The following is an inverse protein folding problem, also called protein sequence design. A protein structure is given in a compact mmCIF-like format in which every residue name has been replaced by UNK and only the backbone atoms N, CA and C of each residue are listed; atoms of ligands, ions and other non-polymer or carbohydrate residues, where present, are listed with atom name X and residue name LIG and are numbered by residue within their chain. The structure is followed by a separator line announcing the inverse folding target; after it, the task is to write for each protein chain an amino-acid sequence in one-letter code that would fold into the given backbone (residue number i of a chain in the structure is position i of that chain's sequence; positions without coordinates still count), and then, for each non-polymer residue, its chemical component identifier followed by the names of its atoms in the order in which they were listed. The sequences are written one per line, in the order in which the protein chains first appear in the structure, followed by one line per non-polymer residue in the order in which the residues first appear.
data_IF_695792497475
#
_entry.id   IF_695792497475
#
_cell.length_a   1.000
_cell.length_b   1.000
_cell.length_c   1.000
_cell.angle_alpha   90.00
_cell.angle_beta   90.00
_cell.angle_gamma   90.00
#
_symmetry.space_group_name_H-M   'P 1'
#
loop_
_entity.id
_entity.type
_entity.pdbx_description
1 polymer ?
#
# COMPACT_ATOMS: atom_id res chain seq x y z
N UNK A 1 -0.48 0.03 5.03
CA UNK A 1 1.44 0.02 4.65
C UNK A 1 2.00 0.49 6.03
N UNK A 2 2.87 -0.13 6.47
CA UNK A 2 3.19 0.86 7.64
C UNK A 2 4.72 0.13 7.64
N UNK A 3 5.71 0.84 7.79
CA UNK A 3 6.94 0.79 7.66
C UNK A 3 8.02 1.67 8.47
N UNK A 4 9.30 1.54 8.22
CA UNK A 4 9.71 2.36 9.72
C UNK A 4 11.48 3.11 8.56
N UNK A 5 11.55 4.23 8.60
CA UNK A 5 12.29 5.28 7.55
C UNK A 5 13.26 5.71 8.48
N UNK A 6 14.45 5.26 8.95
CA UNK A 6 15.38 5.67 10.08
C UNK A 6 15.83 7.16 9.36
N UNK A 7 16.04 7.80 7.93
CA UNK A 7 16.15 8.72 7.54
C UNK A 7 15.45 9.65 8.34
N UNK A 8 14.26 9.33 8.29
CA UNK A 8 12.90 9.83 8.67
C UNK A 8 12.65 10.32 10.24
N UNK A 9 13.52 9.97 11.07
CA UNK A 9 13.83 9.96 12.77
C UNK A 9 13.79 11.47 12.96
N UNK A 10 13.56 12.00 13.96
CA UNK A 10 13.72 13.43 14.59
C UNK A 10 13.20 13.37 16.23
N UNK A 11 14.11 14.30 16.70
CA UNK A 11 14.45 14.31 18.25
C UNK A 11 12.83 15.21 18.36
N UNK A 12 11.83 15.05 19.10
CA UNK A 12 11.09 15.95 19.52
C UNK A 12 11.47 17.28 20.37
N UNK A 13 11.97 17.26 21.05
CA UNK A 13 12.54 18.46 21.82
C UNK A 13 12.87 19.70 20.94
N UNK A 14 13.74 19.45 19.52
CA UNK A 14 14.44 20.25 18.80
C UNK A 14 13.26 21.22 17.68
N UNK A 15 12.10 20.17 17.45
CA UNK A 15 11.28 20.99 16.76
C UNK A 15 9.55 20.73 17.70
N UNK A 16 9.35 21.30 18.70
CA UNK A 16 8.56 22.19 19.99
C UNK A 16 7.74 20.84 20.04
N UNK A 17 8.16 19.47 20.12
CA UNK A 17 7.37 18.40 20.80
C UNK A 17 6.59 17.92 19.71
N UNK A 18 6.62 18.40 18.51
CA UNK A 18 6.08 17.51 17.16
C UNK A 18 6.58 16.24 17.33
N UNK A 19 5.13 15.34 17.11
CA UNK A 19 5.69 13.58 17.25
C UNK A 19 4.88 13.40 15.79
N UNK A 20 4.11 13.95 15.02
CA UNK A 20 3.63 13.64 14.00
C UNK A 20 3.59 14.28 12.75
N UNK A 21 3.68 14.10 11.31
CA UNK A 21 3.81 14.74 9.82
C UNK A 21 2.93 14.40 9.23
N UNK A 22 2.39 14.79 8.15
CA UNK A 22 1.47 14.62 7.46
C UNK A 22 2.23 14.69 5.70
N UNK A 23 2.60 13.98 4.76
CA UNK A 23 3.87 14.20 3.96
C UNK A 23 3.18 13.65 2.69
N UNK A 24 2.86 14.59 1.82
CA UNK A 24 2.60 13.68 0.65
C UNK A 24 3.40 12.41 -0.10
N UNK A 25 3.00 11.51 -0.29
CA UNK A 25 3.52 10.23 -0.89
C UNK A 25 4.97 10.51 -1.86
N UNK A 26 4.98 11.58 -2.66
CA UNK A 26 5.68 11.14 -3.67
C UNK A 26 7.27 12.11 -3.43
N UNK A 27 7.11 12.80 -2.18
CA UNK A 27 8.38 13.70 -1.15
C UNK A 27 8.99 12.62 -0.46
N UNK A 28 8.72 10.96 -0.24
CA UNK A 28 9.45 10.36 0.25
C UNK A 28 9.03 8.81 -0.07
N UNK A 29 10.26 8.07 0.40
CA UNK A 29 10.29 6.83 -0.24
C UNK A 29 9.08 6.11 0.16
N UNK A 30 8.35 5.24 -0.68
CA UNK A 30 7.06 4.33 -0.45
C UNK A 30 7.52 2.64 -0.79
N UNK A 31 7.03 1.99 -0.30
CA UNK A 31 6.46 0.68 -1.10
C UNK A 31 5.93 0.49 -2.20
N UNK A 32 6.60 0.04 -3.17
CA UNK A 32 5.83 0.19 -4.14
C UNK A 32 4.60 -1.44 -4.72
N UNK A 33 4.06 -1.76 -3.55
CA UNK A 33 2.74 -2.34 -4.18
C UNK A 33 2.10 -2.42 -4.68
N UNK A 34 1.92 -3.19 -5.64
CA UNK A 34 0.48 -3.45 -6.71
C UNK A 34 -0.13 -4.82 -6.86
N UNK A 35 -1.04 -4.51 -7.60
CA UNK A 35 -2.10 -6.00 -7.63
C UNK A 35 -1.34 -6.70 -9.36
N UNK A 36 -1.43 -7.61 -8.64
CA UNK A 36 -0.60 -8.32 -9.82
C UNK A 36 -1.21 -8.98 -10.72
N UNK A 37 -2.55 -9.72 -10.78
CA UNK A 37 -3.43 -10.26 -11.27
C UNK A 37 -4.82 -9.25 -11.72
N UNK A 38 -4.13 -7.81 -11.53
CA UNK A 38 -5.37 -6.84 -12.47
C UNK A 38 -5.88 -6.90 -13.82
N UNK A 39 -7.27 -6.94 -13.35
CA UNK A 39 -7.83 -6.19 -14.96
C UNK A 39 -8.17 -5.27 -15.09
N UNK A 40 -8.07 -4.50 -14.67
CA UNK A 40 -7.95 -2.51 -15.19
C UNK A 40 -6.65 -2.22 -15.70
N UNK A 41 -6.89 -1.57 -16.63
CA UNK A 41 -5.91 -0.97 -17.78
C UNK A 41 -4.99 0.24 -16.53
N UNK A 42 -5.91 0.69 -15.33
CA UNK A 42 -4.62 1.22 -13.85
C UNK A 42 -4.28 0.82 -13.34
N UNK A 43 -2.82 0.04 -13.53
CA UNK A 43 -2.55 -0.80 -12.72
C UNK A 43 -2.36 -0.21 -10.95
N UNK A 44 -2.33 0.97 -11.09
CA UNK A 44 -2.52 1.54 -9.73
C UNK A 44 -3.63 1.72 -9.15
N UNK A 45 -4.63 1.03 -8.52
CA UNK A 45 -6.33 1.23 -8.72
C UNK A 45 -6.41 1.91 -7.07
N UNK A 46 -5.32 3.18 -6.79
CA UNK A 46 -5.05 3.13 -5.02
C UNK A 46 -5.31 4.87 -5.46
N UNK A 47 -5.93 5.85 -4.77
CA UNK A 47 -6.10 6.76 -4.83
C UNK A 47 -5.29 7.52 -3.73
N UNK A 48 -4.03 8.74 -3.80
CA UNK A 48 -3.14 8.79 -3.58
C UNK A 48 -3.31 9.46 -2.13
N UNK A 49 -3.04 9.51 -1.02
CA UNK A 49 -3.31 10.20 0.46
C UNK A 49 -2.02 10.54 1.23
N UNK A 50 -1.91 11.61 1.96
CA UNK A 50 -0.82 11.53 2.78
C UNK A 50 -0.51 10.54 3.35
N UNK A 51 0.90 10.06 3.60
CA UNK A 51 1.49 9.48 4.78
C UNK A 51 1.79 10.00 6.11
N UNK A 52 1.15 9.25 6.79
CA UNK A 52 1.62 9.94 8.31
C UNK A 52 2.81 9.06 8.88
N UNK A 53 3.90 10.46 9.00
CA UNK A 53 5.23 9.85 9.29
C UNK A 53 5.44 10.33 11.12
N UNK A 54 5.83 9.37 11.66
CA UNK A 54 5.82 9.84 13.28
C UNK A 54 7.78 9.82 13.90
N UNK A 55 7.71 10.69 14.50
CA UNK A 55 9.30 11.03 14.99
C UNK A 55 10.36 9.73 14.99
N UNK A 56 9.57 8.83 15.55
CA UNK A 56 10.59 7.75 15.53
C UNK A 56 10.81 7.14 14.01
N UNK A 57 10.60 7.15 12.95
CA UNK A 57 10.10 6.99 11.97
C UNK A 57 9.44 5.95 11.08
N UNK A 58 8.39 5.84 11.81
CA UNK A 58 7.03 4.98 11.92
C UNK A 58 6.34 5.89 10.72
N UNK A 59 6.06 5.31 9.66
CA UNK A 59 5.28 6.05 8.47
C UNK A 59 4.17 5.15 7.85
N UNK A 60 3.00 5.43 8.10
CA UNK A 60 1.74 4.88 7.83
C UNK A 60 1.00 5.82 6.59
N UNK A 61 1.20 4.73 5.52
CA UNK A 61 0.26 4.94 4.57
C UNK A 61 -1.34 3.88 4.87
N UNK A 62 -1.84 5.07 4.26
CA UNK A 62 -3.57 3.97 4.27
C UNK A 62 -3.95 4.74 2.60
N UNK A 63 -3.96 4.44 1.59
CA UNK A 63 -4.53 5.31 0.38
C UNK A 63 -5.70 4.36 0.35
N UNK A 64 -7.13 4.42 0.06
CA UNK A 64 -8.17 4.05 -0.49
C UNK A 64 -7.84 3.83 -1.73
N UNK A 65 -8.45 2.36 -2.38
CA UNK A 65 -8.09 2.32 -3.67
C UNK A 65 -9.29 1.37 -4.38
N UNK A 66 -9.76 1.37 -5.65
CA UNK A 66 -10.59 0.33 -6.26
C UNK A 66 -9.95 -0.32 -7.30
N UNK A 67 -10.12 -1.69 -6.76
CA UNK A 67 -9.54 -2.79 -7.43
C UNK A 67 -9.74 -3.80 -8.08
N UNK A 68 -9.71 -4.36 -9.54
CA UNK A 68 -10.49 -5.04 -10.25
C UNK A 68 -9.54 -6.25 -10.57
N UNK A 69 -9.74 -7.42 -10.27
CA UNK A 69 -8.94 -8.62 -10.30
C UNK A 69 -9.20 -9.55 -11.04
N UNK A 70 -8.44 -10.33 -11.86
CA UNK A 70 -8.77 -11.49 -12.30
C UNK A 70 -9.75 -12.79 -11.79
N UNK A 71 -10.94 -13.11 -11.94
CA UNK A 71 -11.04 -14.25 -11.19
C UNK A 71 -11.88 -15.64 -11.92
N UNK A 72 -11.38 -16.49 -11.79
CA UNK A 72 -11.63 -17.86 -12.33
C UNK A 72 -13.14 -18.10 -11.89
N UNK A 73 -14.40 -18.04 -12.71
CA UNK A 73 -15.36 -18.60 -12.41
C UNK A 73 -15.70 -20.25 -12.42
N UNK A 74 -16.14 -20.27 -11.62
CA UNK A 74 -17.04 -22.57 -11.70
C UNK A 74 -17.93 -22.36 -11.85
N UNK A 75 -18.66 -22.37 -12.51
CA UNK A 75 -20.20 -22.72 -13.14
C UNK A 75 -20.43 -23.96 -13.27
N UNK A 76 -19.82 -24.94 -12.34
CA UNK A 76 -20.43 -26.28 -11.96
C UNK A 76 -21.84 -26.23 -11.52
N UNK A 77 -21.96 -25.45 -10.47
CA UNK A 77 -23.43 -25.82 -9.97
C UNK A 77 -24.28 -24.41 -9.81
N UNK A 78 -24.33 -23.65 -11.15
CA UNK A 78 -25.04 -22.26 -10.56
C UNK A 78 -26.75 -22.44 -10.59
N UNK A 79 -27.37 -21.72 -10.34
CA UNK A 79 -27.28 -20.61 -9.57
C UNK A 79 -26.62 -20.42 -8.09
N UNK A 80 -26.47 -21.74 -7.77
CA UNK A 80 -25.55 -22.35 -6.67
C UNK A 80 -24.11 -22.63 -5.83
N UNK A 81 -23.58 -21.89 -7.09
CA UNK A 81 -22.20 -22.30 -7.02
C UNK A 81 -21.65 -21.42 -5.94
N UNK A 82 -20.38 -21.33 -5.56
CA UNK A 82 -19.65 -20.84 -4.34
C UNK A 82 -18.39 -20.41 -5.07
N UNK A 83 -18.47 -18.88 -5.42
CA UNK A 83 -17.18 -18.42 -6.06
C UNK A 83 -15.86 -18.18 -4.71
N UNK A 84 -14.10 -18.13 -5.27
CA UNK A 84 -13.36 -17.76 -4.64
C UNK A 84 -12.45 -17.44 -5.47
N UNK A 85 -12.76 -15.77 -5.54
CA UNK A 85 -11.63 -15.19 -6.21
C UNK A 85 -9.89 -14.72 -5.28
N UNK A 86 -9.29 -15.01 -5.62
CA UNK A 86 -8.12 -14.22 -5.03
C UNK A 86 -7.33 -12.88 -6.00
N UNK A 87 -6.87 -12.32 -4.74
CA UNK A 87 -6.25 -10.94 -5.37
C UNK A 87 -4.70 -11.01 -4.50
N UNK A 88 -3.90 -10.55 -5.55
CA UNK A 88 -2.64 -10.99 -5.37
C UNK A 88 -1.57 -9.39 -5.74
N UNK A 89 -1.63 -9.29 -4.32
CA UNK A 89 -0.34 -8.31 -4.39
C UNK A 89 1.20 -8.07 -3.97
N UNK A 90 1.86 -7.73 -4.30
CA UNK A 90 3.26 -7.55 -4.54
C UNK A 90 4.29 -6.05 -4.53
N UNK A 91 5.60 -6.34 -4.12
CA UNK A 91 6.47 -5.19 -4.89
C UNK A 91 6.73 -5.77 -6.38
N UNK A 92 6.27 -4.87 -7.10
CA UNK A 92 6.98 -4.64 -8.76
C UNK A 92 8.48 -4.62 -9.19
N UNK A 93 9.08 -3.70 -8.42
CA UNK A 93 10.74 -3.52 -8.35
C UNK A 93 11.35 -4.14 -7.52
N UNK A 94 10.83 -4.15 -6.47
CA UNK A 94 12.11 -5.41 -5.75
C UNK A 94 11.45 -6.67 -5.31
N UNK A 95 12.81 -7.58 -5.02
CA UNK A 95 12.41 -8.77 -4.55
C UNK A 95 11.98 -8.57 -3.15
N UNK A 96 12.17 -10.17 -2.31
CA UNK A 96 11.90 -10.49 -0.90
C UNK A 96 13.13 -10.14 0.03
N UNK A 97 14.04 -10.10 -0.65
CA UNK A 97 15.44 -9.39 0.12
C UNK A 97 15.33 -8.09 0.03
N UNK A 98 15.14 -7.07 -0.30
CA UNK A 98 15.03 -5.44 -0.32
C UNK A 98 14.04 -4.72 0.24
N UNK A 99 12.93 -5.65 0.24
CA UNK A 99 11.69 -4.97 1.14
C UNK A 99 11.60 -5.45 2.73
#
# INVERSE_FOLDING_TARGET
MEWNDMNLRWNTSDYGGIKDLRIPPHRIWKPDVLMYNSADEGFDGTYQTNVVVRNNGSCLYVPPGIFKSTCKIDITWFPFDDQRCEMKFGSWTYDGFQV
#
